data_IF_302849268997
#
_entry.id   IF_302849268997
#
_cell.length_a   1.000
_cell.length_b   1.000
_cell.length_c   1.000
_cell.angle_alpha   90.00
_cell.angle_beta   90.00
_cell.angle_gamma   90.00
#
_symmetry.space_group_name_H-M   'P 1'
#
loop_
_entity.id
_entity.type
_entity.pdbx_description
1 polymer ?
#
# COMPACT_ATOMS: atom_id res chain seq x y z
N UNK A 1 26.41 23.63 -11.88
CA UNK A 1 25.00 23.25 -12.86
C UNK A 1 24.46 25.02 -13.17
N UNK A 2 25.20 25.58 -12.28
CA UNK A 2 24.66 26.63 -12.63
C UNK A 2 25.32 28.19 -13.59
N UNK A 3 26.22 27.73 -14.41
CA UNK A 3 27.12 28.47 -15.00
C UNK A 3 26.34 28.74 -16.25
N UNK A 4 26.03 27.57 -17.00
CA UNK A 4 24.79 26.97 -17.99
C UNK A 4 23.66 28.10 -18.48
N UNK A 5 22.81 27.79 -17.12
CA UNK A 5 21.42 28.53 -16.92
C UNK A 5 22.04 30.37 -16.94
N UNK A 6 22.91 30.69 -16.37
CA UNK A 6 23.45 32.09 -16.42
C UNK A 6 23.71 32.54 -17.72
N UNK A 7 24.22 31.73 -18.65
CA UNK A 7 24.61 31.79 -19.81
C UNK A 7 23.67 31.91 -20.90
N UNK A 8 22.61 31.77 -20.75
CA UNK A 8 21.49 30.92 -21.59
C UNK A 8 20.93 32.28 -21.29
N UNK A 9 20.55 32.85 -19.58
CA UNK A 9 19.42 34.17 -19.51
C UNK A 9 20.04 35.46 -20.05
N UNK A 10 21.36 35.68 -20.35
CA UNK A 10 22.17 36.37 -21.04
C UNK A 10 22.02 36.34 -22.50
N UNK A 11 21.86 35.33 -22.97
CA UNK A 11 21.56 35.36 -24.36
C UNK A 11 20.12 35.54 -24.53
N UNK A 12 19.06 35.19 -23.96
CA UNK A 12 17.67 35.62 -23.84
C UNK A 12 17.43 36.93 -23.89
N UNK A 13 18.19 37.90 -22.54
CA UNK A 13 18.18 39.19 -22.55
C UNK A 13 18.47 40.45 -23.55
N UNK A 14 19.94 39.66 -24.37
CA UNK A 14 20.46 40.80 -25.43
C UNK A 14 19.10 40.19 -26.70
N UNK A 15 18.54 38.58 -26.77
CA UNK A 15 18.01 38.47 -28.00
C UNK A 15 16.91 39.46 -27.56
N UNK A 16 16.45 39.76 -26.54
CA UNK A 16 14.67 40.91 -26.53
C UNK A 16 15.23 42.37 -26.66
N UNK A 17 16.41 42.35 -25.77
CA UNK A 17 17.00 43.68 -25.95
C UNK A 17 17.13 44.43 -27.57
N UNK A 18 17.81 43.58 -28.51
CA UNK A 18 17.66 43.27 -30.31
C UNK A 18 16.51 43.53 -30.68
N UNK A 19 15.63 42.48 -29.90
CA UNK A 19 13.84 42.70 -30.63
C UNK A 19 13.47 43.60 -30.09
N UNK A 20 13.56 44.21 -28.70
CA UNK A 20 12.84 45.74 -28.41
C UNK A 20 13.42 47.03 -29.37
N UNK A 21 14.49 46.64 -29.86
CA UNK A 21 14.83 47.68 -30.79
C UNK A 21 14.46 48.01 -31.88
N UNK A 22 13.66 46.61 -32.43
CA UNK A 22 13.40 47.39 -33.57
C UNK A 22 11.82 47.14 -33.68
N UNK A 23 11.25 46.77 -32.69
CA UNK A 23 9.80 46.55 -32.70
C UNK A 23 9.15 47.92 -31.44
N UNK A 24 10.22 48.31 -30.56
CA UNK A 24 9.73 49.81 -30.28
C UNK A 24 8.66 50.42 -30.52
N UNK A 25 7.36 51.07 -29.82
CA UNK A 25 6.69 51.72 -30.69
C UNK A 25 7.30 53.09 -30.40
N UNK A 26 7.07 53.54 -32.08
CA UNK A 26 7.68 54.91 -32.35
C UNK A 26 6.96 55.63 -31.42
N UNK A 27 7.30 56.57 -30.61
CA UNK A 27 6.52 58.01 -30.00
C UNK A 27 6.59 58.89 -30.85
N UNK A 28 5.00 58.95 -30.87
CA UNK A 28 4.23 60.12 -32.20
C UNK A 28 4.57 60.98 -31.87
N UNK A 29 5.24 61.52 -32.87
CA UNK A 29 6.05 63.16 -33.35
C UNK A 29 6.98 63.81 -32.25
N UNK A 30 8.06 63.51 -32.49
CA UNK A 30 9.63 64.59 -32.81
C UNK A 30 10.32 64.31 -34.55
N UNK A 31 9.88 65.26 -35.26
CA UNK A 31 10.33 65.50 -36.50
C UNK A 31 11.95 65.23 -36.31
N UNK A 32 12.49 64.01 -36.26
CA UNK A 32 14.22 63.98 -36.31
C UNK A 32 14.16 62.38 -37.13
N UNK A 33 13.53 62.67 -38.41
CA UNK A 33 14.41 61.17 -39.19
C UNK A 33 15.77 61.59 -39.63
N UNK A 34 16.65 60.31 -38.64
CA UNK A 34 18.21 59.88 -39.71
C UNK A 34 17.79 60.16 -41.16
N UNK A 35 17.06 60.46 -41.65
CA UNK A 35 17.01 60.37 -43.16
C UNK A 35 16.77 61.93 -43.76
N UNK A 36 17.43 62.89 -43.44
CA UNK A 36 17.20 64.30 -43.81
C UNK A 36 18.61 64.15 -44.68
N UNK A 37 18.94 63.24 -45.21
CA UNK A 37 19.88 63.02 -46.38
C UNK A 37 19.89 64.18 -47.27
N UNK A 38 20.76 65.06 -47.24
CA UNK A 38 20.55 66.18 -48.50
C UNK A 38 20.36 66.37 -49.65
N UNK A 39 18.39 66.37 -50.53
CA UNK A 39 18.40 65.41 -51.50
C UNK A 39 19.03 66.45 -52.59
N UNK A 40 20.43 65.55 -52.84
CA UNK A 40 21.13 66.47 -54.23
C UNK A 40 19.67 65.60 -55.60
N UNK A 41 19.99 66.61 -56.35
CA UNK A 41 19.31 66.55 -57.93
C UNK A 41 20.07 65.45 -58.49
N UNK A 42 21.01 64.81 -57.77
CA UNK A 42 21.73 63.58 -58.70
C UNK A 42 21.48 62.30 -57.77
N UNK A 43 20.46 62.21 -57.09
CA UNK A 43 20.19 61.09 -56.51
C UNK A 43 19.09 60.52 -56.52
N UNK A 44 19.01 59.19 -57.40
CA UNK A 44 18.53 58.32 -58.54
C UNK A 44 17.13 57.71 -57.42
N UNK A 45 17.37 57.32 -56.31
CA UNK A 45 16.58 56.79 -55.10
C UNK A 45 15.54 57.52 -54.80
N UNK A 46 15.96 58.61 -54.71
CA UNK A 46 14.63 59.89 -54.28
C UNK A 46 13.25 59.44 -54.72
N UNK A 47 12.51 59.40 -53.82
CA UNK A 47 11.48 59.81 -53.78
C UNK A 47 10.67 61.04 -55.05
N UNK A 48 11.38 62.06 -55.45
CA UNK A 48 11.26 63.06 -55.99
C UNK A 48 12.48 63.06 -57.25
N UNK A 49 12.64 61.92 -57.49
CA UNK A 49 13.49 62.16 -58.54
C UNK A 49 12.75 62.62 -60.21
N UNK A 50 13.62 63.94 -60.47
CA UNK A 50 13.11 64.55 -62.08
C UNK A 50 13.98 63.81 -63.07
N UNK A 51 13.91 63.08 -64.27
CA UNK A 51 14.50 62.91 -65.10
C UNK A 51 15.36 63.46 -65.84
N UNK A 52 14.37 64.42 -66.49
CA UNK A 52 14.70 65.75 -67.17
C UNK A 52 15.56 66.38 -66.86
N UNK A 53 15.46 66.70 -65.79
CA UNK A 53 16.73 67.44 -64.65
C UNK A 53 17.98 66.93 -64.41
N UNK A 54 17.99 65.65 -63.91
CA UNK A 54 18.91 64.65 -64.13
C UNK A 54 19.93 64.52 -65.29
N UNK A 55 19.02 64.31 -66.67
CA UNK A 55 19.88 64.28 -67.89
C UNK A 55 20.28 65.09 -68.27
N UNK A 56 20.44 66.56 -68.03
CA UNK A 56 20.39 67.88 -68.13
C UNK A 56 21.35 68.02 -67.74
N UNK A 57 21.57 67.68 -66.35
CA UNK A 57 22.93 68.24 -65.37
C UNK A 57 24.31 67.07 -65.79
N UNK A 58 23.93 65.86 -66.09
CA UNK A 58 24.73 64.79 -66.32
C UNK A 58 25.29 65.08 -68.00
N UNK A 59 24.44 65.29 -68.96
CA UNK A 59 24.73 65.75 -69.96
C UNK A 59 25.85 67.03 -70.53
N UNK A 60 25.34 68.36 -69.43
CA UNK A 60 26.17 69.21 -69.46
C UNK A 60 28.01 68.73 -68.53
N UNK A 61 27.81 67.81 -67.81
CA UNK A 61 28.84 67.54 -66.75
C UNK A 61 30.06 66.34 -67.05
N UNK A 62 29.68 65.43 -68.00
CA UNK A 62 30.12 64.03 -68.49
C UNK A 62 30.26 64.57 -69.85
N UNK A 63 31.55 63.59 -70.41
CA UNK A 63 31.84 63.83 -71.91
C UNK A 63 30.86 62.47 -72.52
N UNK A 64 31.34 62.39 -74.00
CA UNK A 64 30.07 61.10 -74.46
C UNK A 64 30.58 59.74 -74.45
N UNK A 65 31.89 59.52 -73.76
CA UNK A 65 32.80 58.20 -73.17
C UNK A 65 32.12 57.89 -71.82
N UNK A 66 31.88 58.86 -70.75
CA UNK A 66 31.70 58.74 -69.41
C UNK A 66 29.64 58.36 -70.03
N UNK A 67 29.34 59.26 -70.50
CA UNK A 67 27.90 58.95 -70.85
C UNK A 67 27.74 57.36 -71.42
N UNK A 68 28.28 56.73 -72.08
CA UNK A 68 27.94 55.72 -72.50
C UNK A 68 28.94 54.36 -71.58
N UNK A 69 29.75 54.99 -70.76
CA UNK A 69 29.88 54.11 -69.54
C UNK A 69 28.75 54.26 -68.73
N UNK A 70 27.90 55.00 -68.18
CA UNK A 70 26.89 55.33 -67.78
C UNK A 70 25.45 54.15 -68.17
N UNK A 71 25.58 54.28 -69.15
CA UNK A 71 24.90 53.81 -69.94
C UNK A 71 25.07 52.08 -69.82
N UNK A 72 26.02 51.52 -69.81
CA UNK A 72 26.30 50.55 -69.57
C UNK A 72 26.91 49.65 -68.43
N UNK A 73 26.52 50.75 -67.14
CA UNK A 73 26.54 50.69 -66.38
C UNK A 73 25.33 50.31 -65.48
N UNK A 74 24.42 50.91 -66.09
CA UNK A 74 23.25 51.36 -65.97
C UNK A 74 22.13 49.82 -66.52
N UNK A 75 22.83 49.92 -67.28
CA UNK A 75 22.19 48.65 -68.15
C UNK A 75 22.28 46.96 -67.05
N UNK A 76 23.59 46.68 -66.47
CA UNK A 76 24.14 46.04 -65.74
C UNK A 76 23.17 46.22 -64.51
N UNK A 77 23.03 47.69 -64.12
CA UNK A 77 22.30 47.47 -62.68
C UNK A 77 20.99 47.29 -62.76
N UNK A 78 20.18 47.40 -64.09
CA UNK A 78 18.74 46.92 -64.13
C UNK A 78 18.60 45.41 -64.09
N UNK A 79 19.80 44.90 -64.45
CA UNK A 79 19.81 43.35 -64.53
C UNK A 79 20.21 42.39 -63.17
N UNK A 80 20.57 43.16 -62.68
CA UNK A 80 21.24 42.85 -61.28
C UNK A 80 19.97 42.93 -60.45
N UNK A 81 19.18 43.84 -60.17
CA UNK A 81 18.02 44.39 -59.79
C UNK A 81 17.01 43.42 -60.34
N UNK A 82 16.72 43.00 -61.31
CA UNK A 82 15.70 42.15 -61.52
C UNK A 82 16.15 40.57 -61.16
N UNK A 83 17.39 40.23 -61.63
CA UNK A 83 18.09 38.69 -60.64
C UNK A 83 17.27 39.15 -58.65
N UNK A 84 17.57 40.21 -58.56
CA UNK A 84 17.67 40.48 -56.69
C UNK A 84 16.04 40.35 -56.10
N UNK A 85 15.69 40.83 -57.36
CA UNK A 85 13.57 40.86 -57.26
C UNK A 85 13.32 39.31 -57.23
N UNK A 86 13.77 38.68 -58.21
CA UNK A 86 14.13 37.47 -58.27
C UNK A 86 13.98 36.69 -57.55
N UNK A 87 15.23 36.79 -56.61
CA UNK A 87 15.63 35.89 -55.56
C UNK A 87 15.15 36.72 -54.52
N UNK A 88 14.47 37.84 -53.97
CA UNK A 88 13.47 38.31 -52.96
C UNK A 88 12.33 37.45 -53.52
N UNK A 89 11.55 37.32 -54.64
CA UNK A 89 10.55 37.06 -54.39
C UNK A 89 10.16 35.12 -54.44
N UNK A 90 11.31 34.82 -54.97
CA UNK A 90 11.97 33.07 -54.71
C UNK A 90 12.12 32.55 -52.97
N UNK A 91 12.73 33.33 -52.23
CA UNK A 91 13.07 33.28 -50.79
C UNK A 91 11.69 33.53 -49.65
N UNK A 92 10.95 34.89 -50.42
CA UNK A 92 9.69 34.46 -49.50
C UNK A 92 8.45 33.92 -50.00
N UNK A 93 8.19 33.50 -51.35
CA UNK A 93 7.40 32.69 -51.37
C UNK A 93 7.82 31.34 -50.74
N UNK A 94 9.32 30.88 -50.91
CA UNK A 94 9.55 29.69 -50.00
C UNK A 94 9.44 29.65 -48.69
N UNK A 95 9.70 30.80 -47.87
CA UNK A 95 9.09 30.75 -46.26
C UNK A 95 8.16 30.88 -46.45
N UNK A 96 7.22 31.30 -47.36
CA UNK A 96 5.57 31.07 -46.87
C UNK A 96 5.15 30.00 -47.34
N UNK A 97 6.10 28.82 -48.30
CA UNK A 97 5.33 27.22 -48.22
C UNK A 97 5.82 27.02 -47.35
N UNK A 98 6.93 27.08 -46.63
CA UNK A 98 7.27 26.67 -45.14
C UNK A 98 6.62 27.11 -43.94
N UNK A 99 6.36 27.91 -43.79
CA UNK A 99 5.51 28.37 -42.85
C UNK A 99 3.89 27.57 -43.29
N UNK A 100 2.99 27.76 -44.23
CA UNK A 100 2.19 26.93 -44.42
C UNK A 100 2.32 25.58 -44.13
N UNK A 101 2.92 24.60 -44.55
CA UNK A 101 3.32 23.54 -43.94
C UNK A 101 3.65 22.79 -42.59
N UNK A 102 4.61 23.93 -41.79
CA UNK A 102 4.70 24.55 -40.55
C UNK A 102 3.21 24.18 -39.86
N UNK A 103 2.32 25.18 -40.35
CA UNK A 103 1.02 25.34 -40.21
C UNK A 103 0.00 23.96 -40.11
N UNK A 104 0.08 23.20 -41.26
CA UNK A 104 -0.46 22.08 -41.36
C UNK A 104 -0.01 20.40 -40.59
N UNK A 105 1.17 20.98 -40.10
CA UNK A 105 1.98 19.91 -39.22
C UNK A 105 1.33 19.95 -38.26
N UNK A 106 1.40 21.22 -37.50
CA UNK A 106 1.01 22.09 -36.12
C UNK A 106 -0.29 21.73 -36.02
N UNK A 107 -1.14 21.94 -36.97
CA UNK A 107 -2.92 21.27 -37.52
C UNK A 107 -2.74 19.62 -36.98
N UNK A 108 -2.06 18.52 -37.76
CA UNK A 108 -2.22 17.22 -37.58
C UNK A 108 -1.79 16.95 -36.22
N UNK A 109 -0.85 17.40 -35.83
CA UNK A 109 -0.47 17.12 -34.28
C UNK A 109 -1.52 17.53 -33.43
N UNK A 110 -2.21 18.62 -33.05
CA UNK A 110 -3.15 18.96 -32.25
C UNK A 110 -4.21 18.13 -32.37
N UNK A 111 -4.86 18.00 -33.82
CA UNK A 111 -5.90 16.68 -33.71
C UNK A 111 -5.80 15.57 -33.35
N UNK A 112 -4.33 14.59 -33.67
CA UNK A 112 -3.64 13.97 -33.05
C UNK A 112 -3.71 13.77 -31.60
N UNK A 113 -3.53 15.22 -31.20
CA UNK A 113 -3.07 15.30 -29.44
C UNK A 113 -4.91 15.44 -28.68
N UNK A 114 -5.98 15.88 -29.44
CA UNK A 114 -7.64 16.05 -29.54
C UNK A 114 -7.88 14.26 -29.19
N UNK A 115 -7.58 13.66 -29.77
CA UNK A 115 -7.56 12.00 -30.15
C UNK A 115 -7.24 11.59 -28.63
N UNK A 116 -6.10 11.50 -28.76
CA UNK A 116 -5.22 10.94 -27.48
C UNK A 116 -5.93 11.36 -26.13
N UNK A 117 -6.38 12.66 -25.85
CA UNK A 117 -7.16 13.18 -25.10
C UNK A 117 -8.20 12.90 -24.81
N UNK A 118 -9.08 12.19 -25.60
CA UNK A 118 -10.58 12.04 -25.60
C UNK A 118 -10.51 10.09 -24.67
N UNK A 119 -9.37 9.40 -25.80
CA UNK A 119 -8.62 8.17 -25.42
C UNK A 119 -8.48 8.15 -23.65
N UNK A 120 -7.70 9.05 -23.31
CA UNK A 120 -7.31 9.26 -21.73
C UNK A 120 -8.54 9.51 -20.99
N UNK A 121 -8.83 10.84 -21.22
CA UNK A 121 -10.53 10.53 -20.47
C UNK A 121 -11.44 9.13 -20.62
N UNK A 122 -11.70 8.85 -21.57
CA UNK A 122 -12.00 7.36 -21.23
C UNK A 122 -11.48 6.23 -20.64
N UNK A 123 -10.19 6.26 -20.88
CA UNK A 123 -9.82 5.61 -19.60
C UNK A 123 -9.99 5.65 -18.01
N UNK A 124 -9.74 7.60 -18.19
CA UNK A 124 -9.90 7.51 -16.77
C UNK A 124 -11.48 7.10 -16.08
N UNK A 125 -12.46 7.52 -17.06
CA UNK A 125 -13.40 7.06 -16.94
C UNK A 125 -13.61 5.58 -16.61
N UNK A 126 -13.21 4.65 -17.06
CA UNK A 126 -13.73 3.23 -17.09
C UNK A 126 -12.98 2.74 -15.64
N UNK A 127 -11.18 3.66 -15.55
CA UNK A 127 -10.82 3.35 -14.17
C UNK A 127 -11.30 3.78 -12.60
N UNK A 128 -12.30 5.21 -13.56
CA UNK A 128 -13.24 5.67 -11.67
C UNK A 128 -14.49 4.93 -11.63
N UNK A 129 -15.01 4.45 -13.03
CA UNK A 129 -16.25 2.92 -12.68
C UNK A 129 -15.96 1.86 -12.34
N UNK A 130 -14.40 1.25 -12.80
CA UNK A 130 -14.00 0.00 -11.58
C UNK A 130 -13.24 0.52 -10.60
N UNK A 131 -13.12 1.49 -10.06
CA UNK A 131 -12.84 1.67 -8.92
C UNK A 131 -13.66 1.67 -7.65
N UNK A 132 -14.89 2.63 -8.47
CA UNK A 132 -16.34 2.72 -7.77
C UNK A 132 -16.79 1.57 -7.07
N UNK A 133 -16.89 0.25 -8.49
CA UNK A 133 -17.48 -1.26 -8.54
C UNK A 133 -16.37 -1.60 -6.86
N UNK A 134 -14.97 -1.43 -7.46
CA UNK A 134 -14.41 -2.34 -6.15
C UNK A 134 -14.71 -1.56 -4.61
N UNK A 135 -14.62 -0.78 -4.69
CA UNK A 135 -15.39 0.24 -3.67
C UNK A 135 -16.59 -0.08 -2.80
N UNK A 136 -17.45 0.19 -3.64
CA UNK A 136 -18.67 -0.52 -3.22
C UNK A 136 -18.86 -2.26 -2.70
N UNK A 137 -18.06 -2.79 -3.39
CA UNK A 137 -17.86 -4.47 -3.22
C UNK A 137 -17.04 -4.21 -1.80
N UNK A 138 -15.57 -3.24 -1.39
CA UNK A 138 -15.26 -3.39 -0.14
C UNK A 138 -16.19 -2.80 0.66
N UNK A 139 -16.82 -1.98 0.63
CA UNK A 139 -17.84 -1.22 1.47
C UNK A 139 -18.95 -2.46 1.88
N UNK A 140 -19.58 -3.22 1.03
CA UNK A 140 -20.64 -4.14 1.75
C UNK A 140 -19.60 -5.48 2.43
N UNK A 141 -18.35 -5.46 2.14
CA UNK A 141 -17.45 -6.50 2.63
C UNK A 141 -17.13 -6.38 3.83
N UNK A 142 -16.55 -5.12 4.46
CA UNK A 142 -16.80 -4.37 6.00
C UNK A 142 -17.34 -4.35 6.49
N UNK A 143 -19.30 -4.11 5.76
CA UNK A 143 -20.22 -4.25 6.84
C UNK A 143 -20.42 -5.61 7.15
N UNK A 144 -20.29 -6.44 6.28
CA UNK A 144 -20.87 -8.02 6.75
C UNK A 144 -19.45 -8.31 8.10
N UNK A 145 -18.34 -7.79 7.67
CA UNK A 145 -17.18 -8.17 8.25
C UNK A 145 -17.67 -7.46 9.92
N UNK A 146 -18.05 -5.90 10.03
CA UNK A 146 -18.58 -6.09 11.04
C UNK A 146 -19.56 -6.46 11.47
N UNK A 147 -20.87 -6.95 11.37
CA UNK A 147 -21.78 -7.63 11.42
C UNK A 147 -21.38 -9.14 12.34
N UNK A 148 -20.57 -9.68 11.80
CA UNK A 148 -19.57 -10.56 12.29
C UNK A 148 -18.88 -10.37 13.60
N UNK A 149 -18.20 -9.11 13.75
CA UNK A 149 -17.57 -8.89 14.82
C UNK A 149 -18.58 -8.28 15.71
N UNK A 150 -19.39 -7.77 15.80
CA UNK A 150 -20.43 -7.83 16.59
C UNK A 150 -20.91 -8.71 17.23
N UNK A 151 -21.53 -9.83 16.13
CA UNK A 151 -21.60 -11.53 16.58
C UNK A 151 -20.41 -11.75 17.58
N UNK A 152 -19.54 -11.66 17.18
CA UNK A 152 -18.34 -12.70 18.18
C UNK A 152 -18.22 -11.53 19.14
N UNK A 153 -18.30 -10.70 19.13
CA UNK A 153 -18.50 -9.49 20.64
C UNK A 153 -19.37 -9.89 21.63
N UNK A 154 -21.03 -10.38 21.14
CA UNK A 154 -21.58 -10.56 21.62
C UNK A 154 -21.61 -12.08 22.42
N UNK A 155 -21.07 -12.96 21.30
CA UNK A 155 -20.69 -14.56 21.79
C UNK A 155 -19.38 -14.14 23.13
N UNK A 156 -18.65 -13.33 22.91
CA UNK A 156 -17.33 -13.28 23.74
C UNK A 156 -17.84 -12.76 25.06
N UNK A 157 -18.85 -11.94 25.28
CA UNK A 157 -19.20 -11.32 26.34
C UNK A 157 -19.70 -12.56 26.85
N UNK A 158 -20.96 -12.88 26.37
CA UNK A 158 -21.53 -14.12 27.24
C UNK A 158 -20.65 -15.19 27.61
N UNK A 159 -19.83 -15.54 26.73
CA UNK A 159 -18.49 -16.75 27.22
C UNK A 159 -18.12 -16.09 28.57
N UNK A 160 -17.64 -14.58 28.61
CA UNK A 160 -16.72 -13.95 29.59
C UNK A 160 -17.77 -14.24 30.74
N UNK A 161 -18.99 -13.66 30.76
CA UNK A 161 -20.26 -13.75 31.79
C UNK A 161 -20.44 -15.58 32.71
N UNK A 162 -20.44 -16.55 31.36
CA UNK A 162 -20.60 -17.63 31.88
C UNK A 162 -19.52 -18.14 32.79
N UNK A 163 -17.89 -17.90 32.05
CA UNK A 163 -16.87 -18.26 33.09
C UNK A 163 -16.63 -17.41 34.15
N UNK A 164 -16.56 -16.11 33.98
CA UNK A 164 -17.00 -15.38 35.33
C UNK A 164 -18.29 -16.16 36.56
N UNK A 165 -19.31 -16.20 36.44
CA UNK A 165 -20.17 -17.20 36.76
C UNK A 165 -19.97 -18.62 37.28
N UNK A 166 -19.43 -19.55 36.20
CA UNK A 166 -18.42 -20.52 36.77
C UNK A 166 -17.26 -20.84 37.57
N UNK A 167 -16.35 -19.77 37.21
CA UNK A 167 -15.30 -19.70 37.75
C UNK A 167 -15.67 -18.60 39.61
N UNK A 168 -16.73 -17.95 39.86
CA UNK A 168 -17.28 -17.27 40.85
C UNK A 168 -18.01 -18.43 42.02
N UNK A 169 -18.79 -19.70 41.10
CA UNK A 169 -19.47 -20.47 41.78
C UNK A 169 -18.46 -21.63 42.44
N UNK A 170 -17.32 -22.31 41.36
CA UNK A 170 -16.64 -23.25 41.73
C UNK A 170 -15.63 -22.53 42.94
N UNK A 171 -14.98 -21.40 42.49
CA UNK A 171 -13.88 -20.79 42.95
C UNK A 171 -14.06 -20.92 44.99
N UNK A 172 -15.30 -20.89 45.24
CA UNK A 172 -15.68 -21.06 47.00
C UNK A 172 -15.80 -22.60 46.96
N UNK A 173 -16.08 -23.38 46.16
CA UNK A 173 -15.98 -24.83 46.19
C UNK A 173 -14.98 -25.36 46.14
N UNK A 174 -13.78 -24.69 45.53
CA UNK A 174 -12.33 -25.18 45.17
C UNK A 174 -11.38 -25.08 46.56
N UNK A 175 -11.67 -23.56 47.02
CA UNK A 175 -11.01 -22.62 47.96
C UNK A 175 -11.08 -23.59 49.51
N UNK A 176 -12.52 -24.15 49.74
CA UNK A 176 -13.05 -24.83 50.76
C UNK A 176 -12.41 -26.22 50.83
N UNK A 177 -12.24 -26.60 50.11
CA UNK A 177 -12.25 -27.53 49.26
C UNK A 177 -10.90 -28.58 50.52
N UNK A 178 -9.47 -27.58 50.51
CA UNK A 178 -8.38 -28.47 51.62
C UNK A 178 -9.09 -28.48 53.17
N UNK A 179 -9.49 -27.54 53.54
CA UNK A 179 -10.32 -27.44 54.96
C UNK A 179 -11.50 -28.37 55.03
N UNK A 180 -12.60 -28.92 54.09
CA UNK A 180 -13.09 -30.20 53.74
C UNK A 180 -12.23 -31.52 54.26
N UNK A 181 -11.56 -31.36 53.27
CA UNK A 181 -10.59 -32.68 53.01
C UNK A 181 -9.96 -33.07 54.90
N UNK A 182 -9.54 -31.73 55.05
CA UNK A 182 -8.97 -31.76 56.71
C UNK A 182 -9.60 -32.19 57.93
N UNK A 183 -11.42 -31.69 57.61
CA UNK A 183 -11.93 -32.46 58.53
C UNK A 183 -12.18 -33.56 58.25
N UNK A 184 -12.53 -33.91 57.02
CA UNK A 184 -12.83 -35.49 56.53
C UNK A 184 -11.56 -36.61 57.38
N UNK A 185 -10.43 -36.23 57.11
CA UNK A 185 -9.35 -36.66 57.76
C UNK A 185 -9.55 -36.52 59.60
N UNK A 186 -10.16 -36.15 60.22
CA UNK A 186 -10.30 -35.77 61.54
C UNK A 186 -11.81 -36.74 61.95
N UNK A 187 -12.35 -36.90 60.89
CA UNK A 187 -13.67 -37.79 60.87
C UNK A 187 -13.92 -38.84 60.96
N UNK A 188 -12.46 -39.25 60.44
CA UNK A 188 -12.38 -40.23 59.39
C UNK A 188 -13.20 -40.34 58.11
N UNK A 189 -14.06 -40.02 57.80
CA UNK A 189 -15.09 -40.11 56.89
C UNK A 189 -14.42 -40.02 55.26
N UNK A 190 -13.86 -40.79 54.93
CA UNK A 190 -12.84 -40.82 53.93
C UNK A 190 -13.77 -41.44 52.48
N UNK A 191 -14.92 -42.05 52.84
CA UNK A 191 -15.51 -42.15 51.32
C UNK A 191 -16.38 -40.45 50.76
N UNK A 192 -16.28 -39.96 51.60
CA UNK A 192 -17.06 -38.33 51.36
C UNK A 192 -16.01 -37.48 50.40
N UNK A 193 -14.69 -37.86 51.44
CA UNK A 193 -13.32 -37.16 50.91
C UNK A 193 -12.53 -37.31 49.54
N UNK A 194 -13.29 -38.25 49.18
CA UNK A 194 -12.75 -39.27 47.61
C UNK A 194 -13.82 -38.57 47.27
N UNK A 195 -14.97 -38.48 47.32
CA UNK A 195 -16.13 -37.67 46.17
C UNK A 195 -15.83 -36.78 45.99
N UNK A 196 -15.48 -35.67 46.88
CA UNK A 196 -15.52 -34.48 46.91
C UNK A 196 -14.21 -33.93 45.69
N UNK A 197 -13.04 -35.14 46.29
CA UNK A 197 -11.52 -34.81 45.21
C UNK A 197 -12.12 -35.26 43.97
N UNK A 198 -12.63 -36.05 43.79
CA UNK A 198 -12.82 -36.60 42.11
C UNK A 198 -13.50 -35.40 41.97
N UNK A 199 -14.81 -35.29 42.30
CA UNK A 199 -15.50 -34.29 41.98
C UNK A 199 -14.39 -33.12 40.90
N UNK A 200 -13.72 -32.36 41.81
CA UNK A 200 -12.90 -31.22 41.82
C UNK A 200 -12.01 -31.76 40.69
N UNK A 201 -11.36 -32.81 40.45
CA UNK A 201 -10.72 -32.87 39.97
C UNK A 201 -10.53 -32.33 37.99
N UNK A 202 -11.90 -32.24 37.10
CA UNK A 202 -11.34 -31.72 36.03
C UNK A 202 -11.23 -30.14 36.22
N UNK A 203 -11.16 -29.37 37.27
CA UNK A 203 -11.31 -28.40 37.59
C UNK A 203 -9.94 -28.01 37.86
N UNK A 204 -9.09 -28.84 38.56
CA UNK A 204 -8.16 -29.08 38.55
C UNK A 204 -7.06 -29.16 37.51
N UNK A 205 -7.54 -30.20 36.35
CA UNK A 205 -6.83 -30.16 35.39
C UNK A 205 -7.06 -29.15 34.26
N UNK A 206 -7.92 -28.52 34.08
CA UNK A 206 -8.00 -27.13 33.59
C UNK A 206 -7.47 -25.43 34.00
N UNK A 207 -6.78 -25.54 34.85
CA UNK A 207 -6.89 -24.76 36.10
C UNK A 207 -6.18 -24.28 36.93
N UNK A 208 -5.62 -25.61 37.59
CA UNK A 208 -4.74 -25.95 38.44
C UNK A 208 -3.35 -25.81 38.51
N UNK A 209 -2.81 -25.05 37.10
CA UNK A 209 -1.28 -24.97 36.89
C UNK A 209 -1.34 -23.29 36.98
N UNK A 210 -2.79 -22.58 37.15
CA UNK A 210 -2.86 -21.12 36.99
C UNK A 210 -3.29 -21.07 38.46
N UNK A 211 -4.63 -20.22 38.62
CA UNK A 211 -4.71 -19.99 39.63
C UNK A 211 -4.94 -20.32 40.89
N UNK A 212 -5.10 -21.67 40.67
CA UNK A 212 -5.39 -22.95 41.94
C UNK A 212 -4.75 -23.79 42.11
N UNK A 213 -2.93 -23.18 42.52
CA UNK A 213 -2.20 -24.09 42.30
C UNK A 213 -1.81 -24.35 43.35
N UNK A 214 -2.00 -23.67 44.83
CA UNK A 214 -1.94 -24.06 46.20
C UNK A 214 -3.24 -25.21 46.93
N UNK A 215 -4.19 -24.38 46.15
CA UNK A 215 -5.29 -25.50 46.59
C UNK A 215 -5.10 -26.51 46.07
N UNK A 216 -4.51 -26.87 45.09
CA UNK A 216 -4.34 -28.48 44.02
C UNK A 216 -3.25 -29.23 45.05
N UNK A 217 -2.13 -28.64 45.24
CA UNK A 217 -1.18 -29.06 46.58
C UNK A 217 -1.32 -29.27 47.24
N UNK A 218 -2.11 -28.35 48.13
CA UNK A 218 -2.74 -28.58 49.63
C UNK A 218 -3.95 -29.93 49.50
N UNK A 219 -4.44 -30.04 48.54
CA UNK A 219 -6.05 -31.25 48.24
C UNK A 219 -4.82 -32.27 48.19
N UNK A 220 -3.45 -32.88 47.19
CA UNK A 220 -3.10 -33.46 47.05
C UNK A 220 -2.37 -33.77 48.17
N UNK A 221 -1.53 -33.56 49.05
CA UNK A 221 -1.36 -33.62 50.09
C UNK A 221 -2.35 -34.16 51.00
N UNK A 222 -3.32 -33.79 51.46
CA UNK A 222 -4.54 -34.35 52.43
C UNK A 222 -4.99 -35.88 51.28
N UNK A 223 -5.06 -36.00 49.98
CA UNK A 223 -5.43 -37.10 49.40
C UNK A 223 -4.21 -38.16 49.62
N UNK A 224 -3.09 -37.73 50.05
CA UNK A 224 -1.96 -38.22 49.97
C UNK A 224 -1.97 -39.08 51.49
N UNK A 225 -2.77 -38.65 52.26
CA UNK A 225 -2.46 -38.61 54.25
C UNK A 225 -3.78 -39.51 53.93
N UNK A 226 -5.27 -39.60 53.25
CA UNK A 226 -6.09 -40.54 52.82
C UNK A 226 -5.40 -41.40 52.61
N UNK A 227 -4.97 -41.89 51.39
CA UNK A 227 -4.62 -43.12 50.94
C UNK A 227 -3.80 -43.54 52.22
N UNK A 228 -2.50 -43.39 52.74
CA UNK A 228 -1.51 -43.71 53.97
C UNK A 228 -2.99 -44.32 54.94
N UNK A 229 -3.62 -43.24 55.22
CA UNK A 229 -4.56 -43.89 56.23
C UNK A 229 -5.66 -45.44 55.48
N UNK A 230 -6.36 -45.16 54.33
CA UNK A 230 -7.01 -46.00 53.94
C UNK A 230 -5.86 -47.58 53.51
N UNK A 231 -4.73 -47.56 53.10
CA UNK A 231 -3.80 -48.43 53.01
C UNK A 231 -3.68 -48.99 54.62
N UNK A 232 -3.23 -48.06 55.30
CA UNK A 232 -3.00 -48.40 56.49
C UNK A 232 -4.00 -49.78 57.21
N UNK A 233 -5.58 -49.31 56.93
CA UNK A 233 -6.72 -49.58 57.11
C UNK A 233 -6.78 -50.63 56.63
N UNK A 234 -6.44 -51.05 55.50
CA UNK A 234 -6.58 -52.45 54.35
C UNK A 234 -5.31 -53.77 54.72
N UNK A 235 -4.39 -52.95 55.45
CA UNK A 235 -3.27 -53.80 56.49
C UNK A 235 -3.49 -54.50 57.58
N UNK A 236 -4.32 -53.69 58.50
CA UNK A 236 -4.45 -54.10 59.57
C UNK A 236 -5.72 -54.84 59.52
N UNK A 237 -4.34 -56.39 60.59
CA UNK A 237 -5.93 -57.28 60.83
C UNK A 237 -6.74 -57.32 62.07
N UNK A 238 -6.99 -56.61 62.21
CA UNK A 238 -8.06 -55.56 63.21
C UNK A 238 -9.05 -54.95 62.65
N UNK A 239 -9.38 -55.28 61.31
CA UNK A 239 -10.61 -54.92 60.65
C UNK A 239 -11.70 -55.61 60.40
N UNK A 240 -12.96 -55.30 60.37
CA UNK A 240 -14.02 -55.97 59.81
C UNK A 240 -13.91 -55.98 58.28
N UNK A 241 -14.24 -57.33 57.29
CA UNK A 241 -14.02 -57.54 56.00
C UNK A 241 -14.66 -56.43 55.16
N UNK A 242 -15.89 -55.99 55.73
CA UNK A 242 -16.80 -54.76 54.93
C UNK A 242 -15.74 -53.81 54.78
N UNK A 243 -15.05 -52.88 55.64
CA UNK A 243 -14.46 -51.81 55.61
C UNK A 243 -13.13 -51.65 54.98
N UNK A 244 -12.24 -53.08 55.23
CA UNK A 244 -11.34 -53.13 54.23
C UNK A 244 -11.93 -53.16 52.77
N UNK A 245 -12.81 -53.84 52.45
CA UNK A 245 -13.66 -54.20 51.08
C UNK A 245 -14.16 -52.45 50.39
N UNK A 246 -14.43 -51.39 51.48
CA UNK A 246 -15.25 -50.20 51.40
C UNK A 246 -13.68 -49.51 50.97
N UNK A 247 -12.49 -49.35 51.45
CA UNK A 247 -11.66 -48.85 51.68
C UNK A 247 -10.76 -49.44 49.78
N UNK A 248 -10.34 -50.53 50.05
CA UNK A 248 -10.08 -50.91 48.68
C UNK A 248 -10.88 -50.15 47.28
N UNK A 249 -12.33 -50.26 47.64
CA UNK A 249 -12.93 -49.34 46.37
C UNK A 249 -12.91 -48.25 46.57
N UNK A 250 -12.86 -47.76 47.36
CA UNK A 250 -12.44 -46.12 47.40
C UNK A 250 -11.08 -45.89 46.80
N UNK A 251 -9.60 -46.37 47.23
CA UNK A 251 -8.53 -46.41 46.48
C UNK A 251 -8.65 -46.88 44.82
N UNK A 252 -9.37 -47.47 44.73
CA UNK A 252 -9.55 -47.96 43.02
C UNK A 252 -10.37 -46.47 42.28
N UNK A 253 -11.27 -45.63 43.11
CA UNK A 253 -11.82 -45.12 42.63
C UNK A 253 -11.05 -43.46 42.51
N UNK A 254 -9.90 -43.68 43.25
CA UNK A 254 -9.20 -42.23 43.26
C UNK A 254 -7.87 -43.01 42.18
N UNK A 255 -7.51 -43.84 41.61
CA UNK A 255 -6.80 -44.56 40.51
C UNK A 255 -5.07 -44.19 41.21
N UNK A 256 -5.23 -45.00 42.37
CA UNK A 256 -3.91 -45.23 42.89
C UNK A 256 -4.06 -46.72 42.95
N UNK A 257 -2.53 -47.24 42.37
CA UNK A 257 -2.85 -49.26 42.04
C UNK A 257 -2.94 -49.46 43.37
N UNK A 258 -3.32 -50.39 43.66
CA UNK A 258 -3.28 -51.27 44.77
C UNK A 258 -2.32 -52.44 44.39
N UNK A 259 -1.61 -52.52 44.18
CA UNK A 259 -0.28 -53.51 44.47
C UNK A 259 -0.25 -54.35 45.48
N UNK A 260 -0.61 -55.02 44.83
CA UNK A 260 -0.43 -56.96 45.79
C UNK A 260 -1.55 -57.25 46.46
N UNK A 261 -2.20 -57.72 45.54
CA UNK A 261 -3.37 -58.35 46.62
C UNK A 261 -4.25 -59.29 45.38
N UNK A 262 -3.73 -60.01 44.71
CA UNK A 262 -4.65 -60.94 43.64
C UNK A 262 -3.35 -62.00 43.01
N UNK A 263 -2.45 -62.65 43.60
CA UNK A 263 -1.63 -63.33 42.94
C UNK A 263 -1.62 -64.88 43.99
N UNK A 264 -1.69 -64.56 45.03
CA UNK A 264 -1.32 -65.49 46.12
C UNK A 264 -2.28 -66.93 45.87
N UNK A 265 -3.69 -66.54 45.53
CA UNK A 265 -4.00 -68.16 46.13
C UNK A 265 -5.28 -67.93 45.13
N UNK A 266 -4.74 -68.73 43.72
CA UNK A 266 -5.19 -70.00 43.11
C UNK A 266 -4.45 -70.81 42.54
N UNK A 267 -4.01 -71.48 42.54
CA UNK A 267 -4.16 -72.82 42.01
C UNK A 267 -3.90 -73.22 40.72
N UNK A 268 -2.77 -73.90 40.26
CA UNK A 268 -2.12 -75.22 40.79
C UNK A 268 -2.86 -75.95 39.42
N UNK A 269 -2.31 -76.69 38.24
CA UNK A 269 -2.61 -77.20 37.10
C UNK A 269 -3.82 -76.03 36.30
N UNK A 270 -3.60 -76.27 34.95
CA UNK A 270 -3.18 -77.54 33.93
C UNK A 270 -2.26 -76.56 32.78
N UNK A 271 -1.46 -77.28 32.84
CA UNK A 271 -0.73 -77.19 31.29
C UNK A 271 -0.98 -77.53 29.90
N UNK A 272 -0.77 -76.89 28.99
CA UNK A 272 -0.65 -77.74 27.50
C UNK A 272 -1.75 -77.51 26.71
N UNK A 273 -2.54 -76.33 25.89
CA UNK A 273 -2.13 -77.21 24.37
C UNK A 273 -2.26 -75.57 23.18
N UNK A 274 -0.90 -75.79 22.81
CA UNK A 274 -0.69 -75.05 21.70
C UNK A 274 -1.64 -74.98 20.41
N UNK A 275 -1.32 -74.37 19.18
CA UNK A 275 -1.64 -74.10 17.78
C UNK A 275 -2.82 -73.26 18.00
N UNK A 276 -3.06 -72.57 16.87
CA UNK A 276 -2.36 -72.65 15.50
C UNK A 276 -3.27 -71.63 14.65
N UNK A 277 -2.99 -70.73 14.08
CA UNK A 277 -3.29 -69.76 12.63
C UNK A 277 -4.84 -69.11 12.70
N UNK A 278 -5.34 -68.36 12.49
CA UNK A 278 -4.68 -68.27 10.34
C UNK A 278 -5.27 -66.56 10.25
N UNK A 279 -4.11 -65.80 9.70
CA UNK A 279 -4.55 -64.80 8.91
C UNK A 279 -5.80 -64.37 7.93
N UNK A 280 -5.87 -63.06 8.04
CA UNK A 280 -6.74 -62.19 6.75
C UNK A 280 -7.97 -62.73 6.10
N UNK A 281 -8.76 -62.21 5.29
CA UNK A 281 -7.87 -60.19 5.20
C UNK A 281 -8.83 -59.12 5.90
#
# INVERSE_FOLDING_TARGET
MDIDDTLLDEKARRTRDLLASFYSPIPSASSNNPFSKHISPDDIDSSSFQPDQYMKIMARKSNLEGLLQKHVEMVAEIKNLDTDLQMLVYENYNKFICATDTIKRMKSNILGMEENMEQLLEKIMSVQSRSDSVNTSLCENREHIEKMHRTCNLLRKVQVMFYTIFIVVDEQFIYDLPDRLGKCIKSEAYADAVRFYTGSMPIFKAYGDSSFQDCKRASEEAIAIIVKNLQGKVFSDSESMQVRAEAAVLLKQLNFPVCGLFEDKATGEVGAFAYRRADYP
#
